data_IF_514823030343
#
_entry.id   IF_514823030343
#
_cell.length_a   1.000
_cell.length_b   1.000
_cell.length_c   1.000
_cell.angle_alpha   90.00
_cell.angle_beta   90.00
_cell.angle_gamma   90.00
#
_symmetry.space_group_name_H-M   'P 1'
#
loop_
_entity.id
_entity.type
_entity.pdbx_description
1 polymer ?
#
# COMPACT_ATOMS: atom_id res chain seq x y z
N UNK A 1 -25.65 17.94 -17.33
CA UNK A 1 -24.27 18.89 -16.51
C UNK A 1 -23.21 17.65 -15.88
N UNK A 2 -22.81 17.22 -16.84
CA UNK A 2 -21.79 16.28 -16.43
C UNK A 2 -20.67 17.04 -15.05
N UNK A 3 -21.07 16.26 -14.41
CA UNK A 3 -19.80 17.06 -13.38
C UNK A 3 -18.54 16.39 -13.48
N UNK A 4 -17.66 17.54 -13.98
CA UNK A 4 -16.16 17.05 -14.03
C UNK A 4 -15.94 16.04 -12.86
N UNK A 5 -15.32 14.65 -13.54
CA UNK A 5 -15.02 14.04 -12.37
C UNK A 5 -13.06 14.08 -11.80
N UNK A 6 -13.03 14.98 -12.41
CA UNK A 6 -11.65 15.65 -11.95
C UNK A 6 -11.51 16.53 -11.18
N UNK A 7 -10.65 16.88 -10.10
CA UNK A 7 -10.58 17.91 -8.93
C UNK A 7 -8.75 18.15 -9.02
N UNK A 8 -9.19 19.65 -9.59
CA UNK A 8 -7.91 20.81 -9.66
C UNK A 8 -7.25 20.80 -8.15
N UNK A 9 -6.39 20.12 -7.88
CA UNK A 9 -5.86 20.52 -6.34
C UNK A 9 -5.30 22.08 -5.83
N UNK A 10 -4.51 22.38 -7.56
CA UNK A 10 -3.79 23.48 -7.55
C UNK A 10 -4.62 24.45 -7.06
N UNK A 11 -5.48 25.17 -6.42
CA UNK A 11 -6.75 26.30 -6.25
C UNK A 11 -7.41 25.68 -4.70
N UNK A 12 -7.78 26.62 -4.28
CA UNK A 12 -8.72 26.49 -3.12
C UNK A 12 -7.74 26.25 -1.89
N UNK A 13 -8.51 25.55 -0.64
CA UNK A 13 -8.22 25.52 0.46
C UNK A 13 -7.92 24.46 0.36
N UNK A 14 -5.89 24.23 1.14
CA UNK A 14 -5.56 23.37 1.38
C UNK A 14 -5.87 22.24 2.30
N UNK A 15 -6.47 22.26 3.14
CA UNK A 15 -6.98 20.89 4.42
C UNK A 15 -8.21 20.58 4.20
N UNK A 16 -9.17 21.47 3.35
CA UNK A 16 -9.89 21.11 2.79
C UNK A 16 -9.81 19.86 1.87
N UNK A 17 -9.12 20.62 0.85
CA UNK A 17 -8.91 19.77 -0.38
C UNK A 17 -8.36 18.36 0.02
N UNK A 18 -7.58 18.21 1.03
CA UNK A 18 -6.90 17.09 1.34
C UNK A 18 -7.63 16.06 2.07
N UNK A 19 -8.93 16.72 3.37
CA UNK A 19 -9.48 15.91 3.79
C UNK A 19 -10.65 15.28 2.71
N UNK A 20 -11.40 15.77 1.63
CA UNK A 20 -12.22 15.48 0.85
C UNK A 20 -11.52 14.65 -0.20
N UNK A 21 -9.94 14.88 0.14
CA UNK A 21 -9.19 13.70 -0.73
C UNK A 21 -9.06 12.32 0.03
N UNK A 22 -8.60 12.61 1.05
CA UNK A 22 -8.43 11.07 1.97
C UNK A 22 -9.92 10.50 2.29
N UNK A 23 -10.41 11.01 2.88
CA UNK A 23 -11.82 9.83 3.29
C UNK A 23 -12.41 9.02 2.52
N UNK A 24 -12.27 9.19 1.67
CA UNK A 24 -12.71 7.94 -0.14
C UNK A 24 -11.91 7.48 0.35
N UNK A 25 -10.54 7.63 0.12
CA UNK A 25 -9.25 7.20 0.06
C UNK A 25 -9.37 5.73 1.39
N UNK A 26 -9.38 6.60 2.51
CA UNK A 26 -9.74 5.85 3.64
C UNK A 26 -10.82 4.78 3.62
N UNK A 27 -12.01 5.54 3.59
CA UNK A 27 -12.93 4.65 3.05
C UNK A 27 -12.67 2.73 2.71
N UNK A 28 -12.33 3.53 1.20
CA UNK A 28 -12.17 2.17 0.45
C UNK A 28 -10.38 1.37 0.84
N UNK A 29 -10.05 1.55 1.43
CA UNK A 29 -9.15 1.13 1.96
C UNK A 29 -9.48 -0.22 3.17
N UNK A 30 -10.15 1.00 4.44
CA UNK A 30 -10.94 0.15 5.03
C UNK A 30 -12.13 -1.23 4.68
N UNK A 31 -13.23 -0.79 3.20
CA UNK A 31 -13.56 -2.02 3.20
C UNK A 31 -12.70 -2.78 2.36
N UNK A 32 -11.72 -2.79 1.85
CA UNK A 32 -10.48 -3.84 1.37
C UNK A 32 -10.13 -4.31 2.60
N UNK A 33 -9.82 -3.71 3.87
CA UNK A 33 -9.60 -4.61 5.12
C UNK A 33 -10.58 -5.46 5.31
N UNK A 34 -12.32 -4.99 5.37
CA UNK A 34 -13.26 -5.79 5.88
C UNK A 34 -13.44 -7.19 4.64
N UNK A 35 -13.34 -6.75 3.28
CA UNK A 35 -13.54 -7.54 2.24
C UNK A 35 -12.66 -9.05 2.72
N UNK A 36 -11.29 -8.68 2.80
CA UNK A 36 -10.13 -9.63 3.13
C UNK A 36 -10.24 -10.26 4.27
N UNK A 37 -10.80 -9.89 5.27
CA UNK A 37 -11.69 -10.77 6.16
C UNK A 37 -12.71 -12.06 5.75
N UNK A 38 -13.47 -11.09 4.92
CA UNK A 38 -14.63 -12.05 4.63
C UNK A 38 -14.15 -13.43 3.20
N UNK A 39 -13.58 -13.02 2.86
CA UNK A 39 -12.53 -13.73 1.75
C UNK A 39 -12.08 -15.24 2.83
N UNK A 40 -11.31 -14.91 3.86
CA UNK A 40 -10.61 -15.50 4.88
C UNK A 40 -11.42 -16.63 5.74
N UNK A 41 -12.75 -15.92 5.36
CA UNK A 41 -13.98 -17.07 6.09
C UNK A 41 -14.32 -17.68 5.64
N UNK A 42 -14.85 -17.30 4.36
CA UNK A 42 -15.34 -18.39 3.13
C UNK A 42 -14.15 -19.44 3.12
N UNK A 43 -13.25 -19.09 2.86
CA UNK A 43 -12.01 -20.26 2.59
C UNK A 43 -12.09 -20.90 3.54
N UNK A 44 -12.09 -20.44 5.18
CA UNK A 44 -12.07 -21.62 6.38
C UNK A 44 -12.96 -22.50 6.93
N UNK A 45 -14.32 -21.66 6.61
CA UNK A 45 -15.61 -22.44 7.01
C UNK A 45 -16.44 -23.00 5.49
N UNK A 46 -15.78 -22.61 4.13
CA UNK A 46 -16.58 -23.48 2.77
C UNK A 46 -15.81 -24.38 2.61
N UNK A 47 -13.98 -24.29 2.95
CA UNK A 47 -13.16 -25.31 2.08
C UNK A 47 -12.73 -26.32 3.54
N UNK A 48 -12.32 -25.35 4.66
CA UNK A 48 -11.75 -26.07 5.21
C UNK A 48 -10.16 -25.65 6.42
N UNK A 49 -10.01 -25.99 7.17
CA UNK A 49 -8.63 -25.85 8.27
C UNK A 49 -7.25 -25.58 6.88
N UNK A 50 -7.07 -26.61 6.02
CA UNK A 50 -6.40 -27.02 5.11
C UNK A 50 -6.03 -25.84 4.29
N UNK A 51 -6.93 -25.81 3.51
CA UNK A 51 -7.50 -24.75 2.41
C UNK A 51 -7.26 -23.33 2.78
N UNK A 52 -7.34 -22.79 4.25
CA UNK A 52 -7.17 -21.77 4.80
C UNK A 52 -5.71 -21.88 5.38
N UNK A 53 -4.96 -22.75 5.76
CA UNK A 53 -3.32 -22.67 6.13
C UNK A 53 -2.71 -22.36 4.64
N UNK A 54 -3.01 -23.25 3.41
CA UNK A 54 -2.31 -23.25 2.24
C UNK A 54 -2.78 -21.41 1.71
N UNK A 55 -4.13 -20.73 1.87
CA UNK A 55 -3.75 -19.12 1.50
C UNK A 55 -2.71 -18.44 2.50
N UNK A 56 -3.11 -19.11 3.71
CA UNK A 56 -2.19 -18.10 4.69
C UNK A 56 -0.21 -18.13 4.18
N UNK A 57 0.29 -19.73 3.88
CA UNK A 57 0.82 -19.69 3.64
C UNK A 57 1.82 -18.85 2.37
N UNK A 58 0.44 -18.60 1.83
CA UNK A 58 0.87 -17.83 0.39
C UNK A 58 0.84 -16.04 0.69
N UNK A 59 0.45 -15.87 1.79
CA UNK A 59 0.45 -14.05 2.82
C UNK A 59 1.72 -13.47 2.33
N UNK A 60 2.62 -13.78 2.68
CA UNK A 60 4.40 -13.41 2.05
C UNK A 60 4.56 -12.74 1.24
N UNK A 61 4.31 -13.88 0.41
CA UNK A 61 4.71 -13.83 -1.32
C UNK A 61 3.78 -12.70 -2.30
N UNK A 62 2.41 -13.01 -1.67
CA UNK A 62 1.39 -12.18 -1.92
C UNK A 62 1.96 -10.41 -1.57
N UNK A 63 1.84 -10.56 -0.27
CA UNK A 63 2.06 -9.11 0.33
C UNK A 63 3.24 -8.41 -0.78
N UNK A 64 4.71 -9.14 -0.76
CA UNK A 64 5.63 -8.62 -1.87
C UNK A 64 5.63 -8.43 -3.06
N UNK A 65 4.61 -8.84 -3.82
CA UNK A 65 4.02 -8.90 -5.21
C UNK A 65 3.04 -7.73 -5.49
N UNK A 66 2.33 -7.33 -4.56
CA UNK A 66 1.14 -6.56 -4.59
C UNK A 66 1.62 -5.54 -3.91
N UNK A 67 2.99 -4.88 -2.97
CA UNK A 67 3.78 -3.99 -2.46
C UNK A 67 4.48 -3.49 -3.61
N UNK A 68 4.94 -4.43 -4.27
CA UNK A 68 5.53 -3.69 -5.72
C UNK A 68 5.13 -3.16 -6.70
N UNK A 69 3.53 -3.84 -6.99
CA UNK A 69 2.90 -3.14 -7.50
C UNK A 69 1.97 -2.16 -7.15
N UNK A 70 1.44 -1.76 -6.44
CA UNK A 70 1.31 -0.65 -5.74
C UNK A 70 2.40 0.35 -5.67
N UNK A 71 3.60 0.15 -5.66
CA UNK A 71 4.80 1.30 -5.27
C UNK A 71 4.84 1.56 -7.00
N UNK A 72 5.45 0.87 -7.94
CA UNK A 72 5.47 1.09 -9.25
C UNK A 72 4.48 1.73 -9.96
N UNK A 73 2.86 1.57 -9.67
CA UNK A 73 2.04 2.51 -10.16
C UNK A 73 1.84 3.95 -9.66
N UNK A 74 1.63 3.81 -8.22
CA UNK A 74 2.22 5.07 -7.19
C UNK A 74 3.21 5.82 -7.93
N UNK A 75 4.24 5.47 -7.98
CA UNK A 75 5.76 5.83 -9.10
C UNK A 75 5.33 7.10 -10.54
N UNK A 76 4.48 5.82 -11.10
CA UNK A 76 4.14 6.42 -12.53
C UNK A 76 2.99 7.34 -12.28
N UNK A 77 1.89 7.34 -11.31
CA UNK A 77 1.87 8.46 -10.95
C UNK A 77 1.76 10.00 -10.34
N UNK A 78 2.96 9.65 -9.82
CA UNK A 78 3.81 10.99 -9.61
C UNK A 78 3.69 11.71 -11.13
N UNK A 79 4.82 11.32 -11.69
CA UNK A 79 4.32 12.13 -13.59
C UNK A 79 3.08 12.35 -13.75
N UNK A 80 2.00 11.51 -13.37
CA UNK A 80 1.06 11.76 -14.30
C UNK A 80 0.02 12.77 -13.47
N UNK A 81 0.48 13.28 -12.07
CA UNK A 81 -0.34 14.31 -11.44
C UNK A 81 0.60 15.93 -11.61
N UNK A 82 2.01 15.43 -11.52
CA UNK A 82 2.44 16.38 -12.52
C UNK A 82 2.47 17.13 -13.28
N UNK A 83 2.10 16.46 -14.64
CA UNK A 83 1.55 16.63 -15.95
C UNK A 83 -0.12 17.32 -15.93
N UNK A 84 -0.70 16.89 -15.07
CA UNK A 84 -1.97 16.91 -14.76
C UNK A 84 -1.99 18.76 -14.10
N UNK A 85 -1.40 18.73 -13.09
CA UNK A 85 -0.87 19.95 -12.46
C UNK A 85 -0.15 21.19 -13.25
N UNK A 86 0.49 20.53 -14.10
CA UNK A 86 0.89 21.93 -15.00
C UNK A 86 0.08 21.79 -16.80
N UNK A 87 -1.03 21.79 -16.29
CA UNK A 87 -1.76 22.15 -17.18
C UNK A 87 -1.64 21.48 -18.89
N UNK A 88 -0.14 19.97 -19.00
CA UNK A 88 0.28 19.54 -20.12
C UNK A 88 -0.49 18.49 -20.51
N UNK A 89 -1.70 18.50 -20.90
CA UNK A 89 -2.70 17.33 -21.41
C UNK A 89 -1.94 16.38 -22.41
N UNK A 90 -1.14 17.06 -23.50
CA UNK A 90 -0.53 16.28 -24.47
C UNK A 90 0.88 15.16 -23.31
N UNK A 91 1.48 16.00 -22.73
CA UNK A 91 2.32 15.02 -21.96
C UNK A 91 1.92 14.09 -21.15
N UNK A 92 0.68 14.11 -20.22
CA UNK A 92 0.37 13.43 -19.37
C UNK A 92 -0.54 11.85 -20.76
N UNK A 93 -1.32 12.67 -21.71
CA UNK A 93 -1.23 10.94 -22.67
C UNK A 93 -0.29 10.44 -23.20
N UNK A 94 0.54 11.02 -23.01
CA UNK A 94 1.87 10.15 -23.50
C UNK A 94 2.31 9.33 -22.45
N UNK A 95 2.59 9.82 -21.21
CA UNK A 95 2.80 9.15 -20.15
C UNK A 95 1.87 8.18 -19.73
N UNK A 96 0.85 8.29 -19.86
CA UNK A 96 -0.65 7.08 -19.79
C UNK A 96 0.10 6.38 -20.73
N UNK A 97 0.20 6.26 -21.89
CA UNK A 97 0.01 5.56 -23.01
C UNK A 97 1.52 4.54 -22.61
N UNK A 98 2.38 5.22 -22.24
CA UNK A 98 3.64 4.81 -21.58
C UNK A 98 3.56 3.66 -20.49
N UNK A 99 2.87 4.78 -19.62
CA UNK A 99 2.38 4.07 -17.89
C UNK A 99 1.54 1.90 -18.45
N UNK A 100 0.98 2.27 -19.00
CA UNK A 100 0.21 1.21 -19.73
C UNK A 100 1.27 0.21 -20.62
N UNK A 101 2.32 0.60 -21.59
CA UNK A 101 3.20 -0.52 -21.73
C UNK A 101 4.02 -1.08 -20.54
N UNK A 102 4.54 0.08 -19.62
CA UNK A 102 4.99 -0.43 -18.67
C UNK A 102 4.63 -1.18 -17.75
N UNK A 103 3.22 -1.03 -17.65
CA UNK A 103 2.33 -2.09 -16.39
C UNK A 103 2.39 -3.43 -17.43
N UNK A 104 2.06 -3.45 -18.27
CA UNK A 104 1.85 -4.53 -19.44
C UNK A 104 3.19 -5.44 -19.12
N UNK A 105 4.04 -4.72 -19.70
CA UNK A 105 5.55 -5.60 -19.81
C UNK A 105 6.05 -6.35 -18.58
N UNK A 106 6.07 -5.17 -17.42
CA UNK A 106 6.51 -5.86 -15.88
C UNK A 106 5.17 -6.48 -15.50
N UNK A 107 4.21 -6.79 -15.72
CA UNK A 107 3.22 -7.52 -15.25
C UNK A 107 2.97 -8.82 -15.55
N UNK A 108 3.28 -9.04 -17.35
CA UNK A 108 3.66 -10.02 -17.76
C UNK A 108 4.52 -10.55 -17.17
N UNK A 109 6.43 -9.93 -16.90
CA UNK A 109 7.32 -10.35 -16.62
C UNK A 109 7.21 -11.48 -15.40
N UNK A 110 6.69 -10.27 -14.29
CA UNK A 110 5.82 -11.25 -12.81
C UNK A 110 5.54 -12.60 -13.05
N UNK A 111 4.33 -12.01 -14.15
CA UNK A 111 3.42 -13.44 -14.13
C UNK A 111 4.22 -14.56 -14.52
N UNK A 112 4.44 -14.80 -16.22
CA UNK A 112 5.89 -15.50 -16.56
C UNK A 112 6.93 -15.94 -14.85
N UNK A 113 7.61 -15.24 -14.72
CA UNK A 113 8.47 -15.35 -13.66
C UNK A 113 8.58 -16.31 -12.42
N UNK A 114 7.42 -16.34 -12.11
CA UNK A 114 6.49 -16.37 -10.53
C UNK A 114 6.05 -17.65 -11.03
N UNK A 115 5.30 -17.60 -12.22
CA UNK A 115 4.51 -18.98 -12.54
C UNK A 115 5.71 -20.34 -12.81
N UNK A 116 6.67 -19.71 -13.53
CA UNK A 116 7.79 -20.85 -13.08
C UNK A 116 8.96 -20.56 -12.20
N UNK A 117 8.88 -20.03 -11.20
CA UNK A 117 9.52 -20.46 -10.00
C UNK A 117 8.65 -20.53 -9.06
N UNK A 118 7.03 -20.71 -8.89
CA UNK A 118 6.35 -21.02 -7.96
C UNK A 118 6.82 -22.01 -7.20
N UNK A 119 6.63 -23.84 -7.53
CA UNK A 119 7.48 -24.03 -7.03
C UNK A 119 8.42 -24.78 -6.23
N UNK A 120 9.71 -24.09 -6.83
CA UNK A 120 10.47 -23.72 -5.92
C UNK A 120 10.50 -22.76 -4.57
N UNK A 121 9.83 -21.91 -5.01
CA UNK A 121 9.74 -21.04 -4.07
C UNK A 121 9.06 -21.63 -3.20
N UNK A 122 8.42 -21.98 -2.43
CA UNK A 122 7.36 -22.72 -1.61
C UNK A 122 8.46 -23.76 -1.48
N UNK A 123 8.68 -24.79 -1.94
CA UNK A 123 9.95 -25.33 -1.50
C UNK A 123 11.07 -24.54 -0.58
N UNK A 124 11.78 -23.74 -0.97
CA UNK A 124 12.09 -23.14 -0.33
C UNK A 124 12.11 -22.80 0.82
N UNK A 125 11.04 -22.41 0.94
CA UNK A 125 9.96 -21.41 2.11
C UNK A 125 9.59 -22.74 3.06
N UNK A 126 10.24 -24.00 2.91
CA UNK A 126 9.48 -25.14 3.73
C UNK A 126 8.02 -25.01 3.52
N UNK A 127 7.38 -24.98 2.50
CA UNK A 127 5.22 -25.63 2.67
C UNK A 127 5.59 -27.15 3.05
N UNK A 128 4.89 -27.36 3.61
CA UNK A 128 4.24 -29.13 4.10
C UNK A 128 3.86 -29.71 2.68
N UNK A 129 4.31 -30.75 2.39
CA UNK A 129 4.01 -31.26 0.92
C UNK A 129 1.85 -31.47 1.14
N UNK A 130 1.83 -31.66 2.21
CA UNK A 130 0.00 -31.74 1.98
C UNK A 130 -0.64 -30.69 1.95
N UNK A 131 -0.14 -29.10 2.10
CA UNK A 131 -0.60 -27.59 2.01
C UNK A 131 -0.07 -27.24 0.22
N UNK A 132 0.68 -28.25 -0.07
CA UNK A 132 1.65 -27.98 -0.97
C UNK A 132 0.84 -27.82 -2.76
N UNK A 133 -0.27 -28.44 -2.92
CA UNK A 133 -0.97 -28.80 -3.71
C UNK A 133 -2.16 -27.35 -3.99
N UNK A 134 -3.07 -26.95 -2.69
CA UNK A 134 -3.67 -26.21 -2.41
C UNK A 134 -2.98 -24.82 -2.62
N UNK A 135 -1.81 -25.17 -1.85
CA UNK A 135 -1.03 -23.71 -2.43
C UNK A 135 -1.01 -23.08 -3.60
N UNK A 136 -0.21 -24.09 -4.56
CA UNK A 136 -0.23 -24.04 -5.69
C UNK A 136 -1.02 -23.25 -6.87
N UNK A 137 -1.96 -24.11 -6.33
CA UNK A 137 -3.60 -23.71 -6.83
C UNK A 137 -4.36 -22.52 -7.02
N UNK A 138 -3.96 -22.23 -5.31
CA UNK A 138 -4.55 -20.55 -4.84
C UNK A 138 -3.53 -19.85 -5.78
N UNK A 139 -1.96 -20.03 -5.52
CA UNK A 139 -1.52 -18.55 -5.34
C UNK A 139 -0.86 -18.90 -7.18
N UNK A 140 -1.06 -20.13 -7.66
CA UNK A 140 -0.93 -20.00 -8.77
C UNK A 140 -1.84 -19.21 -10.36
N UNK A 141 -3.12 -19.05 -9.65
CA UNK A 141 -4.77 -18.60 -10.06
C UNK A 141 -4.11 -17.09 -9.78
N UNK A 142 -3.77 -16.99 -8.95
CA UNK A 142 -3.38 -15.09 -8.28
C UNK A 142 -2.29 -14.56 -9.14
N UNK A 143 -1.23 -15.49 -9.56
CA UNK A 143 0.23 -15.42 -10.39
C UNK A 143 -0.67 -14.76 -11.44
N UNK A 144 -1.28 -15.72 -12.31
CA UNK A 144 -2.03 -15.80 -13.49
C UNK A 144 -2.31 -14.79 -13.16
N UNK A 145 -3.38 -13.62 -12.73
CA UNK A 145 -4.23 -12.39 -12.59
C UNK A 145 -3.29 -11.39 -12.37
N UNK A 146 -1.80 -11.20 -12.26
CA UNK A 146 -1.13 -10.18 -11.51
C UNK A 146 -1.11 -9.38 -12.31
N UNK A 147 -0.66 -9.46 -13.70
CA UNK A 147 -1.09 -8.30 -14.55
C UNK A 147 -2.81 -7.78 -14.36
N UNK A 148 -3.15 -8.48 -14.42
CA UNK A 148 -4.74 -7.39 -13.98
C UNK A 148 -4.73 -6.53 -12.56
N UNK A 149 -4.09 -7.26 -11.64
CA UNK A 149 -4.06 -6.54 -10.57
C UNK A 149 -2.99 -5.34 -10.76
N UNK A 150 -1.89 -5.43 -11.72
CA UNK A 150 -0.77 -3.98 -11.78
C UNK A 150 -1.93 -2.97 -12.32
N UNK A 151 -2.80 -3.25 -13.61
CA UNK A 151 -3.47 -2.76 -14.06
C UNK A 151 -4.68 -1.95 -13.27
N UNK A 152 -5.03 -3.24 -12.69
CA UNK A 152 -6.35 -2.13 -11.91
C UNK A 152 -6.04 -1.33 -10.35
N UNK A 153 -4.42 -1.47 -10.02
CA UNK A 153 -3.88 -0.77 -9.38
C UNK A 153 -3.42 0.88 -10.47
N UNK A 154 -2.95 0.59 -11.34
CA UNK A 154 -2.99 2.00 -12.29
C UNK A 154 -3.86 2.38 -12.81
N UNK A 155 -5.07 2.06 -12.69
CA UNK A 155 -6.27 2.69 -13.04
C UNK A 155 -6.85 3.70 -12.00
N UNK A 156 -6.82 2.90 -10.74
CA UNK A 156 -7.43 3.41 -9.83
C UNK A 156 -6.35 5.01 -9.51
N UNK A 157 -5.31 4.61 -9.29
CA UNK A 157 -3.94 5.50 -9.25
C UNK A 157 -3.96 6.73 -10.19
N UNK A 158 -4.38 6.56 -11.27
CA UNK A 158 -4.61 7.32 -12.60
C UNK A 158 -5.51 8.17 -11.92
N UNK A 159 -6.84 7.52 -11.57
CA UNK A 159 -7.76 8.53 -11.69
C UNK A 159 -6.96 9.33 -10.01
N UNK A 160 -6.42 8.75 -8.93
CA UNK A 160 -6.38 9.33 -7.75
C UNK A 160 -5.65 10.87 -8.23
N UNK A 161 -4.65 10.59 -9.08
CA UNK A 161 -3.32 11.27 -9.89
C UNK A 161 -3.94 12.57 -10.18
N UNK A 162 -5.32 12.54 -10.93
CA UNK A 162 -6.12 13.71 -11.36
C UNK A 162 -6.91 14.30 -10.41
N UNK A 163 -6.85 13.97 -9.28
CA UNK A 163 -7.94 14.17 -8.28
C UNK A 163 -9.10 13.77 -8.04
N UNK A 164 -9.09 12.70 -8.63
CA UNK A 164 -10.27 11.76 -8.76
C UNK A 164 -9.87 10.84 -7.19
N UNK A 165 -10.71 10.71 -6.10
CA UNK A 165 -10.93 9.84 -5.03
C UNK A 165 -11.67 9.36 -5.03
N UNK A 166 -13.45 9.76 -5.53
CA UNK A 166 -14.79 8.92 -5.41
C UNK A 166 -14.68 7.87 -6.17
N UNK A 167 -14.42 7.46 -7.75
CA UNK A 167 -14.15 6.17 -7.93
C UNK A 167 -13.56 5.43 -8.46
N UNK A 168 -12.52 5.62 -7.75
CA UNK A 168 -11.71 4.31 -7.04
C UNK A 168 -11.83 3.83 -5.69
N UNK A 169 -13.14 4.65 -4.98
CA UNK A 169 -13.52 4.55 -3.83
C UNK A 169 -14.93 2.90 -4.21
N UNK A 170 -15.93 4.00 -4.92
CA UNK A 170 -16.51 3.21 -5.96
C UNK A 170 -16.45 1.70 -6.29
N UNK A 171 -15.48 1.61 -7.00
CA UNK A 171 -14.49 0.90 -7.80
C UNK A 171 -14.01 -0.54 -6.63
N UNK A 172 -13.32 -0.39 -5.79
CA UNK A 172 -13.26 -0.81 -4.42
C UNK A 172 -14.52 -1.39 -3.60
N UNK A 173 -15.10 -0.71 -3.20
CA UNK A 173 -16.72 -1.24 -3.01
C UNK A 173 -17.23 -2.31 -4.14
N UNK A 174 -17.64 -2.03 -5.00
CA UNK A 174 -17.49 -2.96 -6.50
C UNK A 174 -16.92 -3.95 -6.19
N UNK A 175 -15.80 -4.32 -6.09
CA UNK A 175 -14.86 -5.33 -6.23
C UNK A 175 -14.78 -5.97 -5.15
N UNK A 176 -14.99 -5.35 -3.82
CA UNK A 176 -15.36 -6.10 -2.40
C UNK A 176 -16.83 -6.62 -2.57
N UNK A 177 -18.16 -6.68 -2.77
CA UNK A 177 -19.16 -7.67 -3.05
C UNK A 177 -19.12 -7.97 -4.05
N UNK A 178 -19.05 -7.91 -5.29
CA UNK A 178 -18.07 -9.04 -6.51
C UNK A 178 -17.84 -10.26 -5.78
N UNK A 179 -16.93 -9.95 -5.40
CA UNK A 179 -15.42 -10.90 -4.64
C UNK A 179 -16.16 -11.49 -3.59
N UNK A 180 -16.98 -10.71 -2.60
CA UNK A 180 -17.59 -11.70 -1.73
C UNK A 180 -18.82 -12.62 -2.23
N UNK A 181 -19.58 -12.10 -3.19
CA UNK A 181 -20.30 -13.19 -4.26
C UNK A 181 -20.04 -14.64 -5.10
N UNK A 182 -18.97 -13.80 -5.35
CA UNK A 182 -17.78 -15.15 -7.14
C UNK A 182 -17.49 -16.08 -5.66
N UNK A 183 -17.05 -15.71 -4.06
CA UNK A 183 -16.45 -16.24 -3.26
C UNK A 183 -17.86 -17.68 -2.81
N UNK A 184 -18.81 -16.84 -2.65
CA UNK A 184 -19.83 -18.09 -1.81
C UNK A 184 -20.36 -18.48 -3.36
N UNK A 185 -20.53 -18.49 -4.57
CA UNK A 185 -20.77 -18.62 -5.33
C UNK A 185 -19.75 -19.85 -5.93
N UNK A 186 -18.73 -19.55 -5.98
CA UNK A 186 -17.46 -20.82 -6.64
C UNK A 186 -17.47 -21.62 -5.92
N UNK A 187 -17.20 -21.46 -4.42
CA UNK A 187 -16.92 -21.93 -3.44
C UNK A 187 -18.23 -23.10 -2.77
N UNK A 188 -18.85 -22.85 -2.39
CA UNK A 188 -19.92 -23.54 -1.77
C UNK A 188 -21.17 -24.13 -3.26
N UNK A 189 -21.98 -23.96 -4.36
CA UNK A 189 -22.87 -24.31 -5.11
C UNK A 189 -21.88 -25.16 -6.63
N UNK A 190 -20.57 -24.21 -6.71
CA UNK A 190 -19.31 -24.98 -7.97
C UNK A 190 -18.43 -25.58 -7.13
N UNK A 191 -18.61 -26.04 -5.76
CA UNK A 191 -17.14 -26.74 -5.09
C UNK A 191 -15.50 -26.53 -5.88
N UNK A 192 -15.61 -25.64 -6.36
CA UNK A 192 -14.22 -25.24 -7.10
C UNK A 192 -13.05 -24.89 -5.70
N UNK A 193 -13.04 -25.07 -4.53
CA UNK A 193 -12.50 -25.15 -3.81
C UNK A 193 -11.05 -23.67 -3.74
N UNK A 194 -10.16 -24.06 -3.47
CA UNK A 194 -9.35 -22.60 -3.62
C UNK A 194 -8.70 -21.67 -4.49
N UNK A 195 -8.99 -22.88 -5.74
CA UNK A 195 -9.23 -22.46 -7.37
C UNK A 195 -10.16 -21.18 -7.47
N UNK A 196 -11.26 -21.15 -7.12
CA UNK A 196 -12.38 -20.78 -6.95
C UNK A 196 -12.23 -19.25 -6.00
N UNK A 197 -12.45 -19.41 -5.00
CA UNK A 197 -11.58 -18.29 -4.00
C UNK A 197 -10.51 -17.03 -5.09
N UNK A 198 -9.49 -17.81 -5.45
CA UNK A 198 -8.37 -17.47 -6.17
C UNK A 198 -8.90 -16.49 -7.77
N UNK A 199 -9.74 -17.08 -8.07
CA UNK A 199 -10.67 -16.84 -9.37
C UNK A 199 -11.50 -15.68 -9.16
N UNK A 200 -12.30 -15.89 -7.71
CA UNK A 200 -13.23 -14.67 -7.40
C UNK A 200 -12.31 -13.61 -7.47
N UNK A 201 -11.38 -13.45 -6.53
CA UNK A 201 -10.50 -12.16 -6.15
C UNK A 201 -9.85 -11.55 -7.52
N UNK A 202 -9.56 -12.60 -8.61
CA UNK A 202 -8.81 -12.22 -10.30
C UNK A 202 -10.10 -11.51 -10.53
N UNK A 203 -11.40 -11.92 -10.55
CA UNK A 203 -12.76 -11.63 -11.71
C UNK A 203 -13.22 -10.15 -11.19
N UNK A 204 -12.95 -9.77 -9.32
CA UNK A 204 -13.34 -8.93 -8.86
C UNK A 204 -12.18 -7.91 -9.13
N UNK A 205 -11.03 -7.58 -9.37
CA UNK A 205 -10.38 -7.06 -10.10
C UNK A 205 -10.33 -6.15 -11.55
N UNK A 206 -10.83 -7.24 -12.27
CA UNK A 206 -11.38 -7.18 -13.53
C UNK A 206 -12.60 -6.14 -13.50
N UNK A 207 -13.56 -6.12 -12.81
CA UNK A 207 -14.26 -5.63 -12.58
C UNK A 207 -14.34 -3.97 -11.86
N UNK A 208 -13.30 -3.86 -10.82
CA UNK A 208 -12.67 -2.56 -10.50
C UNK A 208 -12.30 -2.11 -11.46
N UNK A 209 -11.34 -2.88 -12.62
CA UNK A 209 -10.48 -2.06 -13.37
C UNK A 209 -11.32 -1.38 -14.49
N UNK A 210 -12.44 -2.06 -15.17
CA UNK A 210 -13.53 -2.45 -15.86
C UNK A 210 -14.73 -0.98 -15.86
N UNK A 211 -14.46 -0.61 -14.24
CA UNK A 211 -15.23 0.61 -13.78
C UNK A 211 -14.22 1.70 -13.97
N UNK A 212 -13.34 1.59 -13.31
CA UNK A 212 -12.14 2.61 -13.57
C UNK A 212 -11.79 3.13 -15.01
N UNK A 213 -12.08 2.10 -15.93
CA UNK A 213 -11.53 2.50 -17.41
C UNK A 213 -12.58 3.07 -17.97
N UNK A 214 -13.89 2.36 -17.38
CA UNK A 214 -15.28 3.28 -18.07
C UNK A 214 -15.17 4.86 -17.74
N UNK A 215 -14.84 5.53 -16.57
CA UNK A 215 -14.67 6.69 -16.20
C UNK A 215 -13.14 7.46 -16.79
N UNK A 216 -12.34 6.80 -16.77
CA UNK A 216 -11.22 7.12 -17.79
C UNK A 216 -11.64 7.81 -19.22
N UNK A 217 -12.75 7.02 -19.67
CA UNK A 217 -12.57 7.11 -21.11
C UNK A 217 -14.00 8.52 -21.21
N UNK A 218 -14.27 8.58 -20.24
CA UNK A 218 -15.43 10.10 -20.21
C UNK A 218 -14.82 11.34 -20.00
N UNK A 219 -13.44 11.23 -19.55
CA UNK A 219 -12.28 12.35 -19.34
C UNK A 219 -11.23 12.66 -20.65
N UNK A 220 -12.16 13.23 -22.00
CA UNK A 220 -11.52 13.41 -23.03
C UNK A 220 -10.17 14.36 -23.09
N UNK A 221 -9.83 14.53 -21.59
CA UNK A 221 -7.87 15.06 -21.79
C UNK A 221 -7.43 13.56 -21.38
N UNK A 222 -7.83 12.44 -20.62
CA UNK A 222 -6.96 11.31 -20.42
C UNK A 222 -7.07 10.58 -21.41
N UNK A 223 -7.68 10.27 -22.43
CA UNK A 223 -7.80 9.55 -23.92
C UNK A 223 -6.68 9.97 -24.32
N UNK A 224 -5.94 8.89 -24.72
CA UNK A 224 -4.46 8.51 -25.55
C UNK A 224 -4.78 9.01 -27.06
N UNK A 225 -4.01 9.48 -27.88
CA UNK A 225 -4.66 9.44 -29.04
C UNK A 225 -3.47 8.36 -29.89
N UNK A 226 -3.94 7.83 -30.97
CA UNK A 226 -3.00 6.98 -31.99
C UNK A 226 -1.66 7.30 -31.94
N UNK A 227 -1.31 8.52 -31.98
CA UNK A 227 -0.06 9.04 -32.12
C UNK A 227 0.82 8.52 -30.73
N UNK A 228 0.02 8.62 -29.48
CA UNK A 228 0.78 8.82 -28.31
C UNK A 228 0.94 7.36 -27.76
N UNK A 229 0.64 6.21 -28.30
CA UNK A 229 1.06 4.94 -28.39
C UNK A 229 2.28 4.41 -28.90
N UNK A 230 2.62 5.16 -29.69
CA UNK A 230 4.21 4.90 -29.67
C UNK A 230 5.22 4.89 -28.72
N UNK A 231 5.79 3.97 -28.56
CA UNK A 231 7.14 3.74 -27.79
C UNK A 231 7.63 4.83 -27.72
N UNK A 232 8.05 5.68 -26.30
CA UNK A 232 8.55 7.22 -26.77
C UNK A 232 9.81 6.78 -25.48
N UNK A 233 10.86 6.08 -25.65
CA UNK A 233 12.48 5.58 -24.99
C UNK A 233 12.64 7.00 -23.44
N UNK A 234 12.34 7.79 -24.21
CA UNK A 234 12.77 8.87 -22.97
C UNK A 234 11.37 8.92 -21.90
N UNK A 235 10.71 9.11 -22.68
CA UNK A 235 9.17 8.84 -21.38
C UNK A 235 9.52 7.67 -20.46
N UNK A 236 9.82 6.69 -20.98
CA UNK A 236 9.51 5.51 -20.58
C UNK A 236 11.10 5.17 -19.36
N UNK A 237 11.87 5.34 -19.77
CA UNK A 237 12.91 5.75 -18.98
C UNK A 237 12.64 6.58 -17.87
N UNK A 238 11.95 8.00 -17.94
CA UNK A 238 11.47 9.14 -16.90
C UNK A 238 10.26 8.03 -15.89
N UNK A 239 9.75 7.46 -16.11
CA UNK A 239 8.73 6.83 -15.70
C UNK A 239 9.25 5.66 -15.11
N UNK A 240 10.05 4.71 -15.49
CA UNK A 240 10.77 3.76 -14.67
C UNK A 240 11.87 4.31 -13.61
N UNK A 241 12.52 5.55 -14.04
CA UNK A 241 13.19 5.84 -12.90
C UNK A 241 12.35 6.65 -11.53
N UNK A 242 11.48 6.71 -11.83
CA UNK A 242 10.49 7.26 -10.90
C UNK A 242 9.49 5.85 -10.27
N UNK A 243 8.64 5.45 -10.75
CA UNK A 243 8.07 3.89 -10.99
C UNK A 243 8.91 3.00 -9.69
N UNK A 244 10.38 2.31 -10.41
CA UNK A 244 10.99 1.53 -10.14
C UNK A 244 11.74 1.50 -8.64
N UNK A 245 11.99 2.95 -7.96
CA UNK A 245 12.63 2.89 -6.36
C UNK A 245 11.48 3.23 -5.54
N UNK A 246 10.12 3.38 -5.80
CA UNK A 246 8.64 3.43 -5.02
C UNK A 246 8.93 1.80 -4.84
N UNK A 247 8.67 0.71 -6.12
CA UNK A 247 8.55 -0.10 -6.12
C UNK A 247 9.52 -0.87 -5.33
N UNK A 248 10.81 -0.89 -5.44
CA UNK A 248 11.97 -1.27 -4.41
C UNK A 248 11.28 -1.32 -3.25
N UNK A 249 11.14 0.24 -2.50
CA UNK A 249 10.86 0.56 -1.40
C UNK A 249 9.73 -0.27 -0.84
N UNK A 250 8.98 -0.46 -1.42
CA UNK A 250 7.64 -0.99 -0.93
C UNK A 250 8.19 -2.79 -0.87
N UNK A 251 8.51 -3.43 -1.64
CA UNK A 251 9.11 -4.66 -1.44
C UNK A 251 10.01 -4.73 -0.29
N UNK A 252 10.66 -3.76 -0.01
CA UNK A 252 11.98 -3.58 1.01
C UNK A 252 11.89 -3.45 2.40
N UNK A 253 10.44 -2.56 2.15
CA UNK A 253 9.69 -2.93 3.51
C UNK A 253 8.97 -3.48 4.20
N UNK A 254 7.94 -4.70 3.32
CA UNK A 254 7.86 -6.00 3.37
C UNK A 254 8.56 -6.62 3.86
N UNK A 255 9.99 -6.51 3.05
CA UNK A 255 10.68 -7.99 3.81
C UNK A 255 11.10 -7.36 5.28
N UNK A 256 11.59 -6.52 5.63
CA UNK A 256 11.44 -5.54 6.86
C UNK A 256 10.46 -6.61 8.18
N UNK A 257 9.39 -6.05 7.40
CA UNK A 257 8.05 -6.99 8.54
C UNK A 257 8.71 -8.44 8.85
N UNK A 258 9.11 -8.99 7.78
CA UNK A 258 9.00 -10.95 7.65
C UNK A 258 10.78 -11.13 8.80
N UNK A 259 11.47 -10.15 8.50
CA UNK A 259 12.95 -10.22 9.72
C UNK A 259 12.60 -9.80 10.70
N UNK A 260 11.36 -9.03 11.61
CA UNK A 260 11.05 -9.37 12.24
C UNK A 260 10.28 -10.21 13.43
N UNK A 261 9.45 -10.70 12.66
CA UNK A 261 8.68 -11.65 12.33
C UNK A 261 9.27 -12.90 12.79
N UNK A 262 10.83 -13.46 11.78
CA UNK A 262 11.48 -14.46 12.43
C UNK A 262 12.04 -14.34 13.69
N UNK A 263 12.65 -13.10 14.00
CA UNK A 263 12.83 -12.71 15.36
C UNK A 263 11.92 -13.18 16.37
N UNK A 264 10.82 -12.43 16.50
CA UNK A 264 9.53 -13.07 17.40
C UNK A 264 9.29 -14.75 17.55
N UNK A 265 9.47 -15.68 16.24
CA UNK A 265 9.00 -17.01 16.04
C UNK A 265 10.43 -17.93 17.04
N UNK A 266 11.43 -17.11 17.49
CA UNK A 266 12.50 -17.71 17.93
C UNK A 266 12.77 -17.13 19.49
N UNK A 267 11.44 -16.55 19.98
CA UNK A 267 10.83 -16.10 21.52
C UNK A 267 10.35 -17.44 21.81
N UNK A 268 9.15 -18.02 21.48
CA UNK A 268 8.06 -19.09 21.48
C UNK A 268 6.53 -18.64 21.39
N UNK A 269 6.35 -19.64 21.38
CA UNK A 269 4.52 -19.26 20.22
C UNK A 269 3.75 -18.42 21.35
N UNK A 270 3.98 -18.36 22.81
CA UNK A 270 3.06 -16.78 23.29
C UNK A 270 3.39 -15.77 22.96
N UNK A 271 5.01 -15.50 22.72
CA UNK A 271 5.12 -14.16 21.96
C UNK A 271 4.29 -14.03 20.35
N UNK A 272 4.71 -15.01 19.51
CA UNK A 272 3.98 -15.29 17.90
C UNK A 272 2.43 -14.60 18.18
N UNK A 273 1.59 -15.55 19.16
CA UNK A 273 0.65 -15.11 19.15
C UNK A 273 0.29 -13.71 19.33
N UNK A 274 1.01 -13.18 20.05
CA UNK A 274 0.85 -11.56 20.96
C UNK A 274 1.36 -10.81 19.53
N UNK A 275 2.02 -11.52 19.04
CA UNK A 275 2.86 -10.10 17.75
C UNK A 275 2.05 -9.83 16.83
N UNK A 276 0.83 -11.65 16.54
CA UNK A 276 0.24 -11.62 15.36
C UNK A 276 -0.94 -11.02 15.49
N UNK A 277 -1.46 -10.54 16.56
CA UNK A 277 -2.62 -9.78 17.14
C UNK A 277 -2.44 -8.05 16.92
N UNK A 278 -1.26 -7.97 17.43
CA UNK A 278 -0.48 -7.00 17.48
C UNK A 278 -0.63 -6.24 16.36
N UNK A 279 -0.18 -6.72 15.35
CA UNK A 279 0.81 -5.97 13.83
C UNK A 279 -0.88 -6.61 13.17
N UNK A 280 -1.66 -6.88 13.25
CA UNK A 280 -3.07 -7.23 13.05
C UNK A 280 -3.71 -5.59 13.44
N UNK A 281 -3.61 -5.15 14.48
CA UNK A 281 -4.53 -4.07 15.12
C UNK A 281 -3.66 -2.62 14.85
N UNK A 282 -2.16 -2.98 14.60
CA UNK A 282 -1.68 -1.82 14.44
C UNK A 282 -1.83 -1.44 12.60
N UNK A 283 -1.37 -2.57 11.89
CA UNK A 283 -2.41 -2.15 10.88
C UNK A 283 -3.34 -1.67 10.05
N UNK A 284 -4.31 -1.83 11.18
CA UNK A 284 -5.54 -0.89 10.76
C UNK A 284 -4.97 0.62 11.21
N UNK A 285 -5.21 1.14 12.46
CA UNK A 285 -4.53 1.81 12.93
C UNK A 285 -3.27 3.20 12.31
N UNK A 286 -2.50 2.55 11.44
CA UNK A 286 -1.42 3.32 10.20
C UNK A 286 -2.45 3.38 9.65
N UNK A 287 -3.92 3.13 9.27
CA UNK A 287 -3.99 3.27 7.84
C UNK A 287 -4.17 4.56 7.37
N UNK A 288 -4.70 4.99 8.48
CA UNK A 288 -5.39 6.88 8.19
C UNK A 288 -3.88 8.04 8.32
N UNK A 289 -3.00 7.30 8.76
CA UNK A 289 -2.06 7.97 8.43
C UNK A 289 -0.78 7.81 7.30
N UNK A 290 -1.19 6.41 6.79
CA UNK A 290 -0.63 5.98 5.39
C UNK A 290 -1.97 7.13 4.12
N UNK A 291 -2.73 6.79 4.49
CA UNK A 291 -3.99 7.55 3.81
C UNK A 291 -3.74 8.80 3.48
N UNK A 292 -3.10 9.49 4.91
CA UNK A 292 -2.63 11.32 4.59
C UNK A 292 -1.60 11.13 3.86
N UNK A 293 -0.64 10.88 3.62
CA UNK A 293 0.23 10.67 2.50
C UNK A 293 0.08 10.45 1.23
N UNK A 294 -0.93 9.28 1.25
CA UNK A 294 -1.56 9.19 -0.59
C UNK A 294 -2.18 10.55 -1.25
N UNK A 295 -2.90 11.04 -0.04
CA UNK A 295 -3.19 12.39 -0.28
C UNK A 295 -2.65 13.67 -1.10
N UNK A 296 -1.40 13.33 0.22
CA UNK A 296 0.03 14.54 -0.09
C UNK A 296 0.66 14.01 -1.15
N UNK A 297 0.90 12.57 -1.90
CA UNK A 297 1.33 12.33 -2.73
C UNK A 297 0.56 13.39 -4.31
N UNK A 298 -0.56 12.84 -4.12
CA UNK A 298 -1.33 13.60 -5.23
C UNK A 298 -1.08 15.13 -5.53
N UNK A 299 -1.58 15.80 -3.92
CA UNK A 299 -1.62 17.42 -3.91
C UNK A 299 -0.29 18.00 -4.30
N UNK A 300 0.73 17.18 -3.54
CA UNK A 300 1.86 17.92 -4.06
C UNK A 300 2.80 17.46 -4.97
N UNK A 301 2.11 16.45 -5.92
CA UNK A 301 2.48 15.74 -7.07
C UNK A 301 1.66 17.08 -8.60
N UNK A 302 0.49 17.35 -8.46
CA UNK A 302 -0.08 18.77 -8.76
C UNK A 302 0.45 20.15 -8.65
N UNK A 303 0.45 20.30 -7.32
CA UNK A 303 1.41 21.69 -7.17
C UNK A 303 2.66 22.15 -7.58
N UNK A 304 3.24 21.20 -7.69
CA UNK A 304 4.98 20.84 -7.87
C UNK A 304 4.36 20.86 -9.43
N UNK A 305 3.58 20.61 -10.30
CA UNK A 305 3.48 20.22 -11.90
C UNK A 305 3.44 21.49 -12.35
N UNK A 306 2.12 22.13 -11.26
CA UNK A 306 1.95 23.97 -11.31
C UNK A 306 2.68 25.04 -11.08
N UNK A 307 4.15 24.64 -10.70
CA UNK A 307 5.09 25.23 -10.02
C UNK A 307 4.69 26.07 -8.26
N UNK A 308 3.62 25.43 -7.70
CA UNK A 308 3.20 26.48 -6.88
C UNK A 308 3.58 26.27 -5.38
N UNK A 309 5.50 26.67 -4.98
CA UNK A 309 6.13 26.09 -3.93
C UNK A 309 4.97 26.33 -2.80
N UNK A 310 4.95 27.23 -2.81
CA UNK A 310 4.20 27.88 -1.10
C UNK A 310 2.67 26.90 -0.82
N UNK A 311 2.43 26.85 -2.17
CA UNK A 311 1.25 25.42 -1.73
C UNK A 311 1.86 24.13 -1.44
N UNK A 312 2.67 23.90 -1.59
CA UNK A 312 3.42 22.37 -1.28
C UNK A 312 3.73 22.44 0.03
N UNK A 313 4.20 23.59 0.76
CA UNK A 313 4.36 23.95 2.16
C UNK A 313 3.92 24.39 3.16
N UNK A 314 2.56 24.41 2.52
CA UNK A 314 1.21 24.66 3.33
C UNK A 314 0.75 23.28 3.57
N UNK A 315 1.02 22.52 2.16
CA UNK A 315 0.16 21.02 2.54
C UNK A 315 0.71 20.50 2.88
N UNK A 316 2.39 20.22 3.29
CA UNK A 316 2.79 19.32 3.94
C UNK A 316 2.52 19.39 5.67
N UNK A 317 2.50 20.96 5.77
CA UNK A 317 2.49 21.41 7.10
C UNK A 317 0.95 21.02 7.80
N UNK A 318 0.14 21.44 6.38
CA UNK A 318 -1.28 20.49 6.98
C UNK A 318 -1.99 18.88 7.02
N UNK A 319 -0.73 18.56 6.67
CA UNK A 319 -0.67 17.25 6.23
C UNK A 319 0.02 16.53 7.93
N UNK A 320 0.84 16.57 8.15
CA UNK A 320 1.37 16.99 9.44
C UNK A 320 0.42 17.68 10.54
N UNK A 321 -0.43 18.29 10.32
CA UNK A 321 -1.27 18.40 11.50
C UNK A 321 -2.29 17.62 11.52
N UNK A 322 -3.05 17.12 10.45
CA UNK A 322 -4.24 16.34 10.27
C UNK A 322 -3.45 14.76 10.89
N UNK A 323 -2.81 14.46 10.58
CA UNK A 323 -2.01 13.34 11.23
C UNK A 323 -1.61 13.17 12.52
N UNK A 324 -1.52 14.39 13.22
CA UNK A 324 -1.72 14.38 14.72
C UNK A 324 -3.13 14.57 15.06
N UNK A 325 -4.35 15.12 14.38
CA UNK A 325 -5.44 14.88 15.06
C UNK A 325 -6.36 13.92 15.00
N UNK A 326 -5.61 13.12 13.54
CA UNK A 326 -5.70 11.92 13.48
C UNK A 326 -5.33 10.59 14.75
N UNK A 327 -4.35 10.43 14.68
CA UNK A 327 -3.11 9.86 15.49
C UNK A 327 -3.52 10.20 17.60
N UNK A 328 -3.90 11.66 17.65
CA UNK A 328 -4.48 11.14 19.17
C UNK A 328 -5.31 10.14 19.49
N UNK A 329 -6.62 10.15 19.32
CA UNK A 329 -7.64 9.16 19.34
C UNK A 329 -7.07 7.95 19.27
N UNK A 330 -6.88 7.97 18.40
CA UNK A 330 -5.85 6.11 17.92
C UNK A 330 -5.10 6.01 19.17
N UNK A 331 -3.62 6.85 19.45
CA UNK A 331 -3.00 6.75 20.29
C UNK A 331 -3.41 6.24 21.53
N UNK A 332 -4.35 6.95 22.01
CA UNK A 332 -5.18 6.93 22.86
C UNK A 332 -6.13 5.65 23.39
N UNK A 333 -6.24 5.33 22.47
CA UNK A 333 -7.09 3.77 22.10
C UNK A 333 -5.70 2.68 22.65
N UNK A 334 -4.92 2.72 22.18
CA UNK A 334 -3.80 1.73 21.66
C UNK A 334 -3.07 1.86 23.14
N UNK A 335 -3.24 3.05 24.48
CA UNK A 335 -2.95 3.23 25.60
C UNK A 335 -3.58 2.93 26.88
N UNK A 336 -4.88 3.43 26.37
CA UNK A 336 -5.74 2.83 27.51
C UNK A 336 -6.57 1.99 27.54
N UNK A 337 -6.85 1.10 25.98
CA UNK A 337 -7.60 -0.09 25.90
C UNK A 337 -7.12 -1.21 25.19
N UNK A 338 -5.35 -1.70 25.56
CA UNK A 338 -4.64 -2.67 24.32
C UNK A 338 -5.17 -3.84 24.48
N UNK A 339 -5.36 -4.35 25.98
CA UNK A 339 -5.83 -5.49 26.36
C UNK A 339 -7.61 -5.70 25.31
N UNK A 340 -8.38 -4.50 25.47
CA UNK A 340 -9.85 -5.25 25.14
C UNK A 340 -9.32 -5.36 23.54
N UNK A 341 -8.53 -4.49 23.10
CA UNK A 341 -8.43 -4.42 21.52
C UNK A 341 -7.92 -5.99 21.05
N UNK A 342 -6.98 -6.36 22.09
CA UNK A 342 -6.43 -7.71 21.41
C UNK A 342 -7.46 -8.75 22.21
N UNK A 343 -8.13 -8.66 23.39
CA UNK A 343 -9.27 -9.67 23.66
C UNK A 343 -9.84 -10.17 22.44
N UNK A 344 -10.53 -9.33 21.26
CA UNK A 344 -11.10 -9.84 19.92
C UNK A 344 -9.94 -10.93 19.57
N UNK A 345 -8.85 -11.16 19.66
CA UNK A 345 -8.27 -12.04 18.89
C UNK A 345 -7.71 -13.18 19.68
N UNK A 346 -7.12 -12.78 21.15
CA UNK A 346 -6.72 -13.91 21.96
C UNK A 346 -7.95 -14.15 23.43
N UNK A 347 -7.55 -14.99 24.06
CA UNK A 347 -8.80 -15.49 24.86
C UNK A 347 -7.48 -16.26 26.53
N UNK A 348 -6.27 -15.76 25.51
CA UNK A 348 -5.32 -16.00 26.89
C UNK A 348 -4.78 -14.95 27.77
N UNK A 349 -5.29 -14.56 28.73
CA UNK A 349 -4.82 -13.38 29.87
C UNK A 349 -3.37 -13.00 29.94
N UNK A 350 -2.61 -14.02 29.65
CA UNK A 350 -0.97 -13.89 29.68
C UNK A 350 -0.46 -13.61 28.66
N UNK A 351 -1.22 -14.20 27.70
CA UNK A 351 -0.73 -13.69 25.91
C UNK A 351 -1.12 -12.16 25.78
N UNK A 352 -2.35 -11.81 26.44
CA UNK A 352 -2.79 -10.07 25.94
C UNK A 352 -2.13 -9.49 27.28
N UNK A 353 -1.37 -9.87 28.50
CA UNK A 353 -0.54 -9.20 28.86
C UNK A 353 0.55 -8.67 28.13
N UNK A 354 1.36 -9.77 27.34
CA UNK A 354 2.41 -8.74 26.46
C UNK A 354 2.09 -8.07 25.44
N UNK A 355 1.00 -8.16 25.00
CA UNK A 355 1.12 -6.78 23.88
C UNK A 355 0.36 -5.30 24.27
N UNK A 356 0.12 -4.94 25.66
CA UNK A 356 -0.16 -4.23 26.30
C UNK A 356 0.88 -2.92 26.27
N UNK A 357 2.52 -3.76 26.48
CA UNK A 357 3.74 -3.19 26.10
C UNK A 357 3.90 -2.62 25.01
N UNK A 358 3.83 -4.16 24.22
CA UNK A 358 4.19 -3.54 22.23
C UNK A 358 2.91 -2.44 22.04
N UNK A 359 1.63 -2.14 21.66
CA UNK A 359 0.49 -1.39 21.67
C UNK A 359 1.42 0.06 22.70
N UNK A 360 1.27 0.06 23.69
CA UNK A 360 1.83 1.68 24.62
C UNK A 360 2.85 2.35 23.67
N UNK A 361 4.02 1.34 23.25
CA UNK A 361 5.28 1.35 22.79
C UNK A 361 4.87 2.14 21.53
N UNK A 362 4.27 1.80 20.49
CA UNK A 362 3.83 1.43 19.12
C UNK A 362 2.62 2.79 19.14
N UNK A 363 1.82 2.99 20.01
CA UNK A 363 0.41 4.12 19.98
C UNK A 363 1.04 5.41 20.47
N UNK A 364 2.44 5.59 21.06
CA UNK A 364 2.92 6.77 21.29
C UNK A 364 3.72 7.44 19.89
N UNK A 365 3.86 6.65 19.21
CA UNK A 365 4.84 6.02 18.16
C UNK A 365 3.99 6.38 16.75
N UNK A 366 2.96 6.68 16.97
CA UNK A 366 2.15 6.85 15.29
C UNK A 366 1.86 8.10 15.08
N UNK A 367 2.46 8.79 15.67
CA UNK A 367 3.26 10.39 15.48
C UNK A 367 4.16 10.71 14.18
N UNK A 368 5.56 9.84 14.78
CA UNK A 368 6.53 9.69 14.15
C UNK A 368 6.37 9.18 12.78
N UNK A 369 5.55 8.09 12.73
CA UNK A 369 4.76 7.32 11.79
C UNK A 369 3.98 8.08 10.71
N UNK A 370 3.44 8.72 11.04
CA UNK A 370 2.59 9.86 10.44
C UNK A 370 3.23 10.61 9.59
N UNK A 371 4.28 11.37 10.68
CA UNK A 371 5.53 12.47 9.79
C UNK A 371 5.93 11.77 9.14
N UNK A 372 6.29 10.07 8.71
CA UNK A 372 7.29 9.58 8.37
C UNK A 372 6.17 9.55 7.07
N UNK A 373 4.88 9.27 6.59
CA UNK A 373 4.52 9.26 5.38
C UNK A 373 4.04 10.55 5.02
N UNK A 374 4.11 11.44 6.09
CA UNK A 374 3.89 12.95 5.01
C UNK A 374 5.29 12.63 4.33
N UNK A 375 6.37 13.21 4.96
CA UNK A 375 7.61 13.33 4.25
C UNK A 375 7.70 12.55 3.58
N UNK A 376 7.43 11.55 3.31
CA UNK A 376 7.61 10.27 2.16
C UNK A 376 7.01 11.26 1.11
N UNK A 377 5.73 10.96 1.06
CA UNK A 377 4.95 11.11 -0.19
C UNK A 377 5.21 12.72 -0.39
N UNK A 378 5.42 13.26 0.48
CA UNK A 378 6.09 14.92 0.07
C UNK A 378 6.89 14.69 -1.06
N UNK A 379 8.04 14.06 -0.66
CA UNK A 379 9.52 14.01 -1.22
C UNK A 379 9.07 13.31 -2.68
N UNK A 380 8.27 11.66 -2.71
CA UNK A 380 7.65 11.43 -3.80
C UNK A 380 7.26 12.40 -4.42
N UNK A 381 5.80 13.03 -4.27
CA UNK A 381 4.98 13.90 -5.55
C UNK A 381 5.81 14.99 -6.02
N UNK A 382 7.32 15.58 -5.02
CA UNK A 382 7.99 16.49 -5.86
C UNK A 382 9.37 15.97 -6.97
N UNK A 383 8.84 14.67 -7.48
CA UNK A 383 9.23 13.65 -8.30
C UNK A 383 10.89 13.56 -7.44
N UNK A 384 11.22 13.48 -6.12
CA UNK A 384 12.39 13.05 -5.35
C UNK A 384 12.01 11.56 -4.81
N UNK A 385 12.16 10.39 -5.55
CA UNK A 385 11.41 8.87 -5.58
C UNK A 385 13.00 8.11 -4.44
N UNK A 386 14.03 8.46 -5.04
CA UNK A 386 15.26 7.31 -4.71
C UNK A 386 15.34 7.55 -3.21
N UNK A 387 15.64 9.08 -2.53
CA UNK A 387 15.93 9.02 -1.28
C UNK A 387 15.30 8.17 -0.31
N UNK A 388 13.23 8.81 -0.32
CA UNK A 388 12.10 7.64 -0.16
C UNK A 388 12.74 6.22 -0.49
N UNK A 389 13.19 5.87 -1.28
CA UNK A 389 14.00 4.51 -1.44
C UNK A 389 15.16 3.75 -0.43
N UNK A 390 15.74 4.97 -0.26
CA UNK A 390 16.98 4.64 1.12
C UNK A 390 16.05 4.95 2.03
N UNK A 391 15.03 5.49 2.03
CA UNK A 391 14.54 5.62 3.98
C UNK A 391 13.77 4.05 4.47
N UNK A 392 13.53 3.36 3.01
CA UNK A 392 12.97 1.96 3.51
C UNK A 392 14.15 0.98 3.89
N UNK A 393 14.89 1.14 3.15
CA UNK A 393 16.72 0.57 3.10
C UNK A 393 16.44 0.37 5.02
N UNK A 394 16.75 1.70 5.34
CA UNK A 394 17.34 2.19 6.71
C UNK A 394 15.93 1.79 7.48
N UNK A 395 15.18 1.68 7.30
CA UNK A 395 13.99 0.91 8.44
C UNK A 395 14.49 -0.44 8.39
N UNK A 396 14.60 -1.06 7.58
CA UNK A 396 15.07 -2.66 7.47
C UNK A 396 16.05 -2.87 8.22
N UNK A 397 17.06 -2.08 7.85
CA UNK A 397 18.28 -2.20 8.59
C UNK A 397 18.61 -1.69 10.27
N UNK A 398 17.69 -0.81 10.68
CA UNK A 398 17.61 -0.20 11.71
C UNK A 398 16.82 -1.25 12.60
N UNK A 399 15.63 -1.78 12.08
CA UNK A 399 14.56 -3.23 12.55
C UNK A 399 15.66 -4.31 12.76
N UNK A 400 16.29 -4.81 12.23
CA UNK A 400 17.29 -5.80 12.21
C UNK A 400 18.31 -5.50 12.78
N UNK A 401 19.25 -4.31 13.37
CA UNK A 401 20.16 -3.88 14.41
C UNK A 401 19.33 -3.84 15.82
N UNK A 402 18.38 -3.05 15.98
CA UNK A 402 17.90 -2.65 17.48
C UNK A 402 16.97 -3.68 17.71
N UNK A 403 16.22 -4.96 16.44
CA UNK A 403 15.74 -6.20 17.44
C UNK A 403 17.19 -6.95 17.77
N UNK A 404 18.05 -6.92 17.27
CA UNK A 404 19.40 -7.52 18.19
C UNK A 404 19.69 -6.98 19.23
N UNK A 405 19.78 -6.26 19.26
CA UNK A 405 20.74 -5.27 20.77
C UNK A 405 19.11 -4.89 22.03
N UNK A 406 18.16 -4.85 21.57
CA UNK A 406 17.15 -4.41 22.44
C UNK A 406 16.47 -6.02 23.15
N UNK A 407 15.96 -7.05 22.24
CA UNK A 407 15.87 -7.88 22.41
C UNK A 407 16.26 -8.83 23.65
N UNK A 408 17.27 -8.83 23.83
CA UNK A 408 18.24 -9.84 24.91
C UNK A 408 18.11 -9.30 26.49
N UNK A 409 17.98 -7.57 26.25
CA UNK A 409 17.24 -7.02 27.40
C UNK A 409 15.97 -6.69 27.98
N UNK A 410 15.18 -6.49 26.88
CA UNK A 410 13.87 -6.07 26.79
C UNK A 410 13.01 -6.96 26.56
N UNK A 411 13.55 -7.93 26.31
CA UNK A 411 12.24 -9.30 25.75
C UNK A 411 11.57 -8.72 24.66
N UNK A 412 9.82 -8.79 24.54
CA UNK A 412 8.90 -8.66 23.74
C UNK A 412 9.27 -6.87 23.01
N UNK A 413 8.78 -6.27 24.49
CA UNK A 413 9.62 -4.67 24.44
C UNK A 413 10.59 -4.34 23.27
N UNK A 414 11.62 -4.99 23.42
CA UNK A 414 12.62 -4.84 22.54
C UNK A 414 11.91 -4.55 20.55
N UNK A 415 11.53 -6.04 20.81
CA UNK A 415 10.60 -5.73 19.82
C UNK A 415 9.55 -4.68 19.00
N UNK A 416 9.16 -3.84 19.95
CA UNK A 416 8.22 -3.00 19.47
C UNK A 416 9.51 -1.48 19.43
N UNK A 417 10.14 -1.71 20.41
CA UNK A 417 11.30 -0.31 20.07
C UNK A 417 11.86 -0.52 19.20
N UNK A 418 12.22 -1.45 18.02
CA UNK A 418 12.91 -2.08 17.00
C UNK A 418 11.98 -1.41 15.57
N UNK A 419 10.85 -1.81 15.78
CA UNK A 419 10.12 -1.17 15.02
C UNK A 419 9.64 -0.09 14.96
N UNK A 420 10.01 0.73 16.30
CA UNK A 420 9.90 2.69 16.53
C UNK A 420 11.11 2.99 16.29
N UNK A 421 12.34 2.60 16.40
CA UNK A 421 13.28 3.16 15.79
C UNK A 421 13.07 3.07 14.05
N UNK A 422 13.25 2.22 13.71
CA UNK A 422 12.97 2.34 12.40
C UNK A 422 12.11 3.55 11.52
N UNK A 423 10.85 3.47 12.04
CA UNK A 423 9.69 5.14 12.18
C UNK A 423 10.67 6.47 12.32
N UNK A 424 11.24 6.33 13.19
CA UNK A 424 11.89 7.56 13.55
C UNK A 424 13.18 7.99 12.73
N UNK A 425 14.16 6.52 12.45
CA UNK A 425 15.22 6.81 11.65
C UNK A 425 15.01 7.08 10.05
N UNK A 426 13.83 6.68 9.67
CA UNK A 426 13.77 7.33 8.37
C UNK A 426 12.58 8.24 8.72
N UNK A 427 11.93 8.82 9.97
CA UNK A 427 11.00 10.09 9.47
C UNK A 427 12.17 10.84 9.65
N UNK A 428 13.59 11.12 10.09
CA UNK A 428 14.65 12.23 10.46
C UNK A 428 15.50 12.24 9.09
N UNK A 429 15.39 11.55 8.07
CA UNK A 429 16.11 11.03 7.10
C UNK A 429 15.56 12.06 5.95
N UNK A 430 14.02 11.60 5.57
CA UNK A 430 13.18 12.23 4.74
C UNK A 430 12.58 13.55 5.22
N UNK A 431 12.86 14.01 6.77
CA UNK A 431 12.34 15.53 6.94
C UNK A 431 13.61 16.61 6.32
N UNK A 432 15.20 16.04 6.81
CA UNK A 432 16.28 16.68 6.27
C UNK A 432 16.09 16.19 5.08
N UNK A 433 15.90 15.49 4.09
CA UNK A 433 15.69 15.76 2.96
C UNK A 433 14.88 16.60 2.44
N UNK A 434 13.36 16.82 2.75
CA UNK A 434 12.62 17.51 2.51
C UNK A 434 13.42 19.20 2.57
N UNK A 435 14.05 19.47 3.55
CA UNK A 435 14.44 20.85 3.87
C UNK A 435 15.44 21.25 3.14
N UNK A 436 16.43 20.61 2.50
CA UNK A 436 17.32 20.49 1.91
C UNK A 436 17.02 20.54 -0.02
N UNK A 437 15.59 19.71 -0.36
CA UNK A 437 15.21 20.23 -1.45
C UNK A 437 14.41 21.65 -1.58
N UNK A 438 13.72 22.23 -0.40
CA UNK A 438 13.31 23.32 -0.10
C UNK A 438 14.06 24.56 -0.17
N UNK A 439 15.46 24.16 0.17
CA UNK A 439 16.26 25.61 0.20
C UNK A 439 16.88 25.36 -1.78
N UNK A 440 17.16 24.15 -1.55
CA UNK A 440 17.77 24.30 -3.07
C UNK A 440 16.78 25.01 -4.37
N UNK A 441 15.31 24.84 -4.21
CA UNK A 441 14.24 25.52 -5.07
C UNK A 441 14.37 27.05 -4.67
N UNK A 442 14.83 27.42 -3.48
CA UNK A 442 14.27 28.58 -3.19
C UNK A 442 16.12 29.70 -3.21
N UNK A 443 17.22 28.93 -3.81
CA UNK A 443 18.75 29.66 -4.35
C UNK A 443 18.62 29.79 -5.69
N UNK A 444 17.52 29.12 -6.05
CA UNK A 444 17.42 29.31 -7.84
C UNK A 444 16.52 30.19 -8.37
N UNK A 445 16.55 31.55 -7.37
CA UNK A 445 15.78 32.96 -7.86
C UNK A 445 16.85 33.84 -7.35
#
# INVERSE_FOLDING_TARGET
MGKNTTNDMTQGNCMRLLVQFFLPILAGNLFQQLYSFADSMVVGKGIGDTALAAVGNTGSVHFLIIGFAIGLTGGLGICISQSFGSGNYEKLRKELAMSVWICLAIGILITVVSLAFMRQLFTFLHTPEDLMTETLQYFGTILAGTTITIFNNFAMTLLRSVGNSRVPLAAMIISAIANVLMDLLFVFPLHMGVFGAALATVLAQVLSALYCCYYIGKEKNLIPKKTDWKPQSVIIKRLTLKGLPVAVMNSVTAVGGMVLQTFVNNMGTSYVAAYAACTKILSLFEQPANTVGLALLTFVGQNYGAGKKERIRTGIREGVILTILINIPLALMLLCIPEFLTSFMLNDASIISYTRDFLAVTGICLFPLGWLFVFRNGCQGMGHTFVPMLSGVLEVSLRVVMVKLLTPYLAFRGVALAEVSAWIGAWIMLMITYWIYQERTDSFR
#
